data_IF_163377590932
#
_entry.id   IF_163377590932
#
_cell.length_a   1.000
_cell.length_b   1.000
_cell.length_c   1.000
_cell.angle_alpha   90.00
_cell.angle_beta   90.00
_cell.angle_gamma   90.00
#
_symmetry.space_group_name_H-M   'P 1'
#
loop_
_entity.id
_entity.type
_entity.pdbx_description
1 polymer ?
#
# COMPACT_ATOMS: atom_id res chain seq x y z
N UNK A 1 6.47 1.65 18.95
CA UNK A 1 6.48 1.20 17.59
C UNK A 1 7.28 1.56 16.81
N UNK A 2 8.21 0.77 15.89
CA UNK A 2 8.18 1.34 14.51
C UNK A 2 7.53 0.72 13.17
N UNK A 3 6.82 -0.13 13.60
CA UNK A 3 6.19 -0.35 12.23
C UNK A 3 5.03 -0.11 12.32
N UNK A 4 4.76 0.49 10.48
CA UNK A 4 3.25 0.60 10.00
C UNK A 4 3.13 -0.37 9.06
N UNK A 5 1.30 -0.33 9.28
CA UNK A 5 0.79 -1.67 8.09
C UNK A 5 -0.12 -0.84 7.58
N UNK A 6 0.45 -0.74 6.17
CA UNK A 6 -0.81 -0.22 5.12
C UNK A 6 -2.07 -1.68 4.60
N UNK A 7 -2.48 -0.80 4.80
CA UNK A 7 -4.02 -1.44 4.10
C UNK A 7 -4.35 -1.24 3.41
N UNK A 8 -4.03 -1.79 2.27
CA UNK A 8 -4.41 -1.02 0.83
C UNK A 8 -5.15 -1.53 0.05
N UNK A 9 -6.84 -1.10 0.03
CA UNK A 9 -7.74 -1.23 -0.86
C UNK A 9 -8.01 -1.02 -2.30
N UNK A 10 -7.38 -0.29 -2.38
CA UNK A 10 -6.78 -0.12 -4.38
C UNK A 10 -5.92 -0.21 -4.60
N UNK A 11 -5.79 -0.97 -6.37
CA UNK A 11 -4.74 -1.56 -6.73
C UNK A 11 -3.74 -0.25 -6.87
N UNK A 12 -2.60 -0.64 -6.82
CA UNK A 12 -1.99 1.09 -7.49
C UNK A 12 -0.86 0.80 -9.04
N UNK A 13 -1.62 -0.45 -9.70
CA UNK A 13 -1.41 -1.04 -10.89
C UNK A 13 -2.75 -1.73 -11.76
N UNK A 14 -3.24 -1.56 -12.25
CA UNK A 14 -3.72 -2.20 -13.42
C UNK A 14 -3.05 -3.10 -14.63
N UNK A 15 -3.52 -4.35 -14.89
CA UNK A 15 -2.67 -4.76 -16.01
C UNK A 15 -3.00 -4.40 -17.29
N UNK A 16 -4.39 -4.06 -17.13
CA UNK A 16 -5.17 -3.46 -18.89
C UNK A 16 -5.23 -1.74 -18.76
N UNK A 17 -4.81 -1.36 -20.10
CA UNK A 17 -5.09 0.01 -20.42
C UNK A 17 -6.56 -0.02 -20.37
N UNK A 18 -7.19 1.25 -20.05
CA UNK A 18 -8.59 1.80 -20.14
C UNK A 18 -8.83 2.09 -21.14
N UNK A 19 -9.76 1.86 -22.10
CA UNK A 19 -10.33 2.08 -22.92
C UNK A 19 -11.85 2.51 -23.22
N UNK A 20 -12.52 3.13 -22.03
CA UNK A 20 -13.70 3.81 -22.10
C UNK A 20 -13.47 4.87 -21.56
N UNK A 21 -14.37 5.95 -21.86
CA UNK A 21 -14.38 7.30 -20.73
C UNK A 21 -14.32 7.22 -19.45
N UNK A 22 -15.53 5.98 -18.80
CA UNK A 22 -16.08 5.87 -17.60
C UNK A 22 -14.22 4.77 -17.12
N UNK A 23 -13.48 3.98 -17.70
CA UNK A 23 -12.32 3.18 -17.33
C UNK A 23 -11.25 4.48 -16.97
N UNK A 24 -11.18 5.74 -17.99
CA UNK A 24 -10.25 6.26 -17.61
C UNK A 24 -10.60 7.18 -16.80
N UNK A 25 -11.43 7.56 -16.37
CA UNK A 25 -12.10 8.58 -14.88
C UNK A 25 -11.70 7.46 -13.35
N UNK A 26 -12.56 6.24 -13.64
CA UNK A 26 -11.89 5.37 -12.58
C UNK A 26 -10.64 5.83 -12.19
N UNK A 27 -9.60 4.94 -13.37
CA UNK A 27 -8.03 5.65 -13.49
C UNK A 27 -7.56 6.61 -12.98
N UNK A 28 -8.18 7.46 -13.14
CA UNK A 28 -7.59 8.89 -13.18
C UNK A 28 -8.10 9.38 -11.18
N UNK A 29 -9.33 8.63 -10.83
CA UNK A 29 -9.60 9.07 -10.11
C UNK A 29 -8.59 7.86 -8.59
N UNK A 30 -8.44 6.90 -8.97
CA UNK A 30 -7.18 5.53 -8.54
C UNK A 30 -5.95 6.58 -7.89
N UNK A 31 -5.71 6.91 -9.55
CA UNK A 31 -4.36 7.72 -9.41
C UNK A 31 -4.09 8.74 -8.66
N UNK A 32 -5.46 9.66 -8.52
CA UNK A 32 -5.08 11.06 -7.80
C UNK A 32 -5.37 10.27 -6.25
N UNK A 33 -6.37 9.18 -5.68
CA UNK A 33 -6.28 8.70 -4.38
C UNK A 33 -4.74 8.57 -4.02
N UNK A 34 -4.15 7.46 -5.05
CA UNK A 34 -2.46 7.16 -4.35
C UNK A 34 -1.33 7.95 -4.47
N UNK A 35 -1.64 9.39 -5.26
CA UNK A 35 -0.51 10.03 -4.98
C UNK A 35 -0.03 10.63 -4.01
N UNK A 36 -0.43 10.68 -3.02
CA UNK A 36 -0.49 11.17 -1.77
C UNK A 36 0.19 9.98 -0.76
N UNK A 37 -0.02 8.78 -0.61
CA UNK A 37 0.28 7.52 -0.91
C UNK A 37 2.02 7.25 -1.02
N UNK A 38 2.17 7.86 -2.60
CA UNK A 38 2.92 7.21 -2.88
C UNK A 38 4.54 8.42 -2.47
N UNK A 39 3.80 9.94 -2.66
CA UNK A 39 4.62 10.67 -1.84
C UNK A 39 5.36 10.02 -0.39
N UNK A 40 4.18 10.09 0.38
CA UNK A 40 4.71 9.30 1.48
C UNK A 40 5.46 7.97 1.60
N UNK A 41 5.47 7.43 1.18
CA UNK A 41 6.34 5.89 0.72
C UNK A 41 7.28 6.47 0.14
N UNK A 42 7.72 7.46 -0.93
CA UNK A 42 9.40 8.24 -1.35
C UNK A 42 9.77 8.74 0.37
N UNK A 43 9.09 9.29 0.56
CA UNK A 43 9.38 10.19 2.02
C UNK A 43 10.54 9.33 2.99
N UNK A 44 9.35 8.66 3.08
CA UNK A 44 10.22 7.20 4.31
C UNK A 44 11.07 6.61 3.58
N UNK A 45 11.19 6.15 2.31
CA UNK A 45 12.19 5.26 1.97
C UNK A 45 13.48 6.23 2.31
N UNK A 46 13.20 7.40 2.03
CA UNK A 46 14.32 8.54 2.08
C UNK A 46 15.10 8.94 3.41
N UNK A 47 13.92 9.06 4.39
CA UNK A 47 14.51 8.90 5.86
C UNK A 47 15.19 7.17 5.83
N UNK A 48 14.63 6.31 5.83
CA UNK A 48 15.03 4.90 6.38
C UNK A 48 16.53 5.39 5.52
N UNK A 49 17.11 5.71 4.44
CA UNK A 49 18.38 5.53 3.61
C UNK A 49 19.40 6.26 3.93
N UNK A 50 18.52 7.70 4.54
CA UNK A 50 19.80 8.71 5.35
C UNK A 50 20.17 8.04 6.34
N UNK A 51 19.61 7.52 7.09
CA UNK A 51 19.58 6.30 8.51
C UNK A 51 20.80 5.45 8.28
N UNK A 52 20.20 4.68 7.63
CA UNK A 52 21.33 3.45 6.85
C UNK A 52 22.86 4.09 6.61
N UNK A 53 22.62 4.98 5.51
CA UNK A 53 24.06 5.63 5.08
C UNK A 53 24.44 6.31 5.99
N UNK A 54 24.25 6.21 7.86
CA UNK A 54 24.61 7.78 8.54
C UNK A 54 24.58 8.77 8.63
N UNK A 55 23.88 9.33 7.37
CA UNK A 55 23.72 10.58 7.18
C UNK A 55 22.87 11.37 8.08
N UNK A 56 21.75 10.67 8.35
CA UNK A 56 20.89 11.50 9.33
C UNK A 56 21.52 10.30 10.95
N UNK A 57 20.88 10.95 11.95
CA UNK A 57 21.28 10.41 13.25
C UNK A 57 19.86 9.92 13.76
N UNK A 58 19.73 8.38 13.94
CA UNK A 58 18.86 7.76 15.01
C UNK A 58 18.34 8.58 16.06
N UNK A 59 17.09 8.79 16.41
CA UNK A 59 16.75 9.58 17.40
C UNK A 59 15.37 9.65 18.04
N UNK A 60 15.15 11.00 18.78
CA UNK A 60 13.82 10.78 18.73
C UNK A 60 13.14 11.97 17.65
N UNK A 61 14.24 12.30 16.60
CA UNK A 61 13.69 12.89 15.85
C UNK A 61 13.57 12.41 14.25
N UNK A 62 14.18 11.51 14.59
CA UNK A 62 14.44 10.56 13.25
C UNK A 62 14.24 9.31 13.67
N UNK A 63 13.73 8.39 12.77
CA UNK A 63 13.70 6.70 13.27
C UNK A 63 13.34 5.74 11.97
N UNK A 64 13.83 4.82 11.76
CA UNK A 64 13.88 4.00 10.77
C UNK A 64 12.25 3.18 11.21
N UNK A 65 11.77 3.31 9.86
CA UNK A 65 10.45 2.46 9.79
C UNK A 65 10.43 1.04 9.11
N UNK A 66 9.64 0.31 9.72
CA UNK A 66 9.20 -0.93 9.50
C UNK A 66 7.90 -0.97 8.43
N UNK A 67 7.94 -1.30 7.36
CA UNK A 67 6.46 -1.24 6.11
C UNK A 67 6.10 -2.51 6.12
N UNK A 68 4.71 -2.76 6.27
CA UNK A 68 4.32 -3.75 5.91
C UNK A 68 3.13 -3.28 5.07
N UNK A 69 2.33 -4.20 4.23
CA UNK A 69 0.93 -4.16 3.83
C UNK A 69 0.45 -5.36 3.77
N UNK A 70 -1.02 -4.91 4.28
CA UNK A 70 -2.07 -6.08 4.05
C UNK A 70 -3.10 -5.55 2.44
N UNK A 71 -3.54 -6.42 2.15
CA UNK A 71 -3.81 -6.06 0.53
C UNK A 71 -4.79 -7.25 0.32
N UNK A 72 -6.39 -6.96 -0.19
CA UNK A 72 -7.00 -8.46 -0.53
C UNK A 72 -6.72 -8.80 -1.41
N UNK A 73 -5.96 -8.55 -2.18
CA UNK A 73 -5.18 -9.58 -3.30
C UNK A 73 -6.28 -9.78 -4.47
N UNK A 74 -7.03 -10.62 -5.55
CA UNK A 74 -7.55 -10.47 -6.01
C UNK A 74 -8.99 -10.78 -6.23
N UNK A 75 -9.13 -11.32 -4.44
CA UNK A 75 -10.60 -11.03 -4.36
C UNK A 75 -11.36 -10.07 -4.00
N UNK A 76 -10.24 -8.59 -3.63
CA UNK A 76 -10.79 -7.52 -4.08
C UNK A 76 -11.02 -6.72 -5.58
N UNK A 77 -10.57 -7.28 -6.38
CA UNK A 77 -10.29 -6.94 -7.92
C UNK A 77 -11.40 -7.31 -8.33
N UNK A 78 -12.54 -8.42 -7.89
CA UNK A 78 -13.71 -8.94 -8.36
C UNK A 78 -14.28 -8.11 -8.50
N UNK A 79 -14.41 -7.27 -6.94
CA UNK A 79 -15.55 -6.55 -6.77
C UNK A 79 -15.91 -4.93 -8.26
N UNK A 80 -16.61 -4.89 -8.63
CA UNK A 80 -16.54 -3.05 -9.76
C UNK A 80 -16.55 -2.38 -8.59
N UNK A 81 -16.21 -0.83 -9.55
CA UNK A 81 -15.94 0.19 -8.64
C UNK A 81 -17.43 0.59 -8.62
N UNK A 82 -18.18 0.43 -9.27
CA UNK A 82 -19.71 0.50 -8.82
C UNK A 82 -20.33 0.34 -7.39
N UNK A 83 -19.95 -0.75 -7.08
CA UNK A 83 -19.98 -1.25 -5.51
C UNK A 83 -19.17 -0.58 -4.41
N UNK A 84 -18.64 0.29 -4.55
CA UNK A 84 -18.22 1.48 -3.52
C UNK A 84 -19.10 2.62 -3.21
N UNK A 85 -20.47 2.46 -4.59
CA UNK A 85 -21.65 3.02 -3.50
C UNK A 85 -22.88 2.62 -2.88
N UNK A 86 -22.46 1.40 -2.97
CA UNK A 86 -23.49 0.05 -2.44
C UNK A 86 -23.50 0.13 -0.69
N UNK A 87 -24.47 0.60 -0.27
CA UNK A 87 -24.95 0.18 1.08
C UNK A 87 -25.58 -1.14 1.42
N UNK A 88 -25.15 -2.13 0.70
CA UNK A 88 -25.98 -3.18 0.89
C UNK A 88 -25.09 -3.79 2.22
N UNK A 89 -26.67 -4.00 3.08
CA UNK A 89 -25.29 -4.83 4.63
C UNK A 89 -24.91 -6.09 4.21
N UNK A 90 -25.29 -7.15 3.21
CA UNK A 90 -24.80 -8.18 3.26
C UNK A 90 -23.57 -8.08 2.34
N UNK A 91 -23.31 -6.57 1.34
CA UNK A 91 -22.05 -6.99 0.82
C UNK A 91 -20.95 -6.03 2.45
N UNK A 92 -21.28 -5.33 2.81
CA UNK A 92 -20.29 -4.82 3.87
C UNK A 92 -19.99 -6.19 4.69
N UNK A 93 -20.82 -6.86 5.05
CA UNK A 93 -20.37 -8.11 6.28
C UNK A 93 -19.35 -9.01 5.04
N UNK A 94 -19.83 -9.34 3.80
CA UNK A 94 -18.80 -9.79 2.57
C UNK A 94 -17.57 -9.07 2.79
N UNK A 95 -17.50 -7.93 2.53
CA UNK A 95 -16.17 -7.23 2.40
C UNK A 95 -15.01 -7.21 4.34
N UNK A 96 -16.15 -7.17 4.87
CA UNK A 96 -15.79 -7.61 6.45
C UNK A 96 -14.84 -9.09 7.14
N UNK A 97 -16.02 -9.53 6.78
CA UNK A 97 -14.93 -11.14 6.85
C UNK A 97 -13.63 -11.28 5.30
N UNK A 98 -14.01 -10.85 4.21
CA UNK A 98 -12.64 -10.91 3.29
C UNK A 98 -11.30 -9.86 4.30
N UNK A 99 -11.65 -8.97 4.83
CA UNK A 99 -10.42 -8.08 5.46
C UNK A 99 -10.28 -8.94 6.71
N UNK A 100 -10.85 -9.68 7.30
CA UNK A 100 -10.21 -10.65 8.51
C UNK A 100 -9.34 -11.93 7.91
N UNK A 101 -9.74 -12.61 6.44
CA UNK A 101 -9.40 -13.48 6.53
C UNK A 101 -7.79 -13.09 5.73
N UNK A 102 -7.56 -11.95 4.79
CA UNK A 102 -6.40 -11.36 4.30
C UNK A 102 -5.75 -10.62 5.88
N UNK A 103 -6.26 -10.24 6.68
CA UNK A 103 -5.85 -9.86 7.71
C UNK A 103 -5.00 -11.37 8.63
N UNK A 104 -5.34 -12.60 9.08
CA UNK A 104 -5.25 -13.65 9.12
C UNK A 104 -4.08 -14.73 8.12
N UNK A 105 -4.53 -14.61 7.19
CA UNK A 105 -3.38 -14.12 6.04
C UNK A 105 -1.86 -14.32 5.94
N UNK A 106 -2.28 -12.90 5.94
CA UNK A 106 -1.10 -12.21 5.98
C UNK A 106 -0.17 -12.24 7.73
N UNK A 107 -0.97 -12.30 8.80
CA UNK A 107 -0.11 -12.46 9.79
C UNK A 107 0.68 -13.83 10.14
N UNK A 108 -0.23 -14.72 9.12
CA UNK A 108 0.43 -16.65 9.37
C UNK A 108 1.51 -16.25 8.34
N UNK A 109 2.00 -15.17 8.00
CA UNK A 109 3.32 -15.39 6.59
C UNK A 109 3.86 -14.22 7.32
N UNK A 110 3.71 -13.29 8.01
CA UNK A 110 4.69 -12.20 8.20
C UNK A 110 4.61 -12.25 9.22
N UNK A 111 4.10 -12.17 10.57
CA UNK A 111 4.21 -12.28 12.26
C UNK A 111 5.28 -12.06 12.59
N UNK A 112 6.30 -13.03 12.34
CA UNK A 112 7.81 -12.80 12.79
C UNK A 112 8.65 -11.46 12.43
N UNK A 113 8.00 -11.04 11.23
CA UNK A 113 8.58 -9.68 10.77
C UNK A 113 8.47 -8.45 11.38
N UNK A 114 7.36 -8.90 12.11
CA UNK A 114 7.24 -7.11 12.71
C UNK A 114 7.85 -6.99 13.91
N UNK A 115 8.14 -5.76 13.99
CA UNK A 115 9.57 -5.14 15.21
C UNK A 115 11.09 -5.55 14.36
N UNK A 116 11.51 -6.09 13.39
CA UNK A 116 12.26 -6.29 13.02
C UNK A 116 12.55 -6.11 11.44
N UNK A 117 12.19 -6.36 10.67
CA UNK A 117 12.28 -5.90 9.17
C UNK A 117 10.67 -5.89 8.45
N UNK A 118 10.81 -4.92 7.44
CA UNK A 118 9.93 -4.20 6.65
C UNK A 118 9.49 -6.09 5.59
N UNK A 119 7.95 -6.35 5.67
CA UNK A 119 7.95 -7.02 4.52
C UNK A 119 7.43 -6.71 3.15
N UNK A 120 7.59 -5.49 2.62
CA UNK A 120 7.64 -4.87 1.44
C UNK A 120 8.89 -4.44 1.36
N UNK A 121 9.47 -3.99 -0.30
CA UNK A 121 10.36 -2.79 -0.37
C UNK A 121 9.55 -2.11 -1.12
N UNK A 122 9.96 -0.78 -0.45
CA UNK A 122 9.64 0.72 -0.81
C UNK A 122 9.88 1.02 -2.62
N UNK A 123 10.74 0.70 -2.56
CA UNK A 123 11.41 1.00 -3.70
C UNK A 123 11.12 0.23 -5.05
N UNK A 124 10.58 -0.96 -4.84
CA UNK A 124 10.45 -1.85 -5.83
C UNK A 124 8.80 -1.30 -6.24
N UNK A 125 8.10 -1.92 -5.10
CA UNK A 125 6.74 -1.39 -5.06
C UNK A 125 6.03 -0.22 -5.04
N UNK A 126 6.86 0.86 -4.78
CA UNK A 126 6.00 2.11 -4.85
C UNK A 126 6.45 3.09 -5.53
N UNK A 127 7.65 3.15 -5.51
CA UNK A 127 8.74 4.67 -6.37
C UNK A 127 8.96 4.33 -7.47
N UNK A 128 9.31 2.62 -8.14
CA UNK A 128 9.23 2.47 -9.30
C UNK A 128 10.86 2.80 -9.12
N UNK A 129 11.17 2.70 -10.79
CA UNK A 129 13.10 2.64 -10.80
C UNK A 129 13.07 4.33 -11.37
N UNK A 130 13.40 4.95 -10.31
CA UNK A 130 13.85 6.69 -10.75
C UNK A 130 14.82 6.44 -11.88
N UNK A 131 14.70 7.16 -12.89
CA UNK A 131 16.11 7.37 -13.94
C UNK A 131 16.87 7.64 -12.58
N UNK A 132 18.52 6.73 -12.93
CA UNK A 132 19.25 7.70 -12.33
C UNK A 132 19.79 9.38 -13.04
N UNK A 133 19.52 10.01 -12.06
CA UNK A 133 19.97 11.40 -12.57
C UNK A 133 18.68 12.84 -12.31
N UNK A 134 18.60 13.29 -11.31
CA UNK A 134 19.05 14.68 -11.42
C UNK A 134 20.52 15.17 -10.24
#
# INVERSE_FOLDING_TARGET
>A
SRDIVLVQINPLKREHTPQTPQDIMDRVNELTFNASLLSQMRTIDFINRLLADGRLQEGEKYRSVFLHRIDGGHALEEFPSSTKLSTDSAMIEKLFLLGQESARRWLGKHFEALGQQSTINIRRDYVGSMPQGF
#
